data_IF_590641329531
#
_entry.id   IF_590641329531
#
_cell.length_a   1.000
_cell.length_b   1.000
_cell.length_c   1.000
_cell.angle_alpha   90.00
_cell.angle_beta   90.00
_cell.angle_gamma   90.00
#
_symmetry.space_group_name_H-M   'P 1'
#
loop_
_entity.id
_entity.type
_entity.pdbx_description
1 polymer ?
#
# COMPACT_ATOMS: atom_id res chain seq x y z
N UNK A 1 -20.46 -26.18 29.18
CA UNK A 1 -21.17 -25.11 27.76
C UNK A 1 -20.24 -23.97 28.66
N UNK A 2 -19.35 -23.58 28.37
CA UNK A 2 -18.86 -22.92 26.42
C UNK A 2 -19.49 -21.72 26.42
N UNK A 3 -18.96 -20.32 26.54
CA UNK A 3 -18.28 -18.95 25.63
C UNK A 3 -18.21 -17.82 26.26
N UNK A 4 -16.85 -17.81 27.02
CA UNK A 4 -16.78 -16.40 27.08
C UNK A 4 -16.29 -15.66 25.69
N UNK A 5 -17.55 -14.87 25.48
CA UNK A 5 -17.00 -13.39 23.94
C UNK A 5 -15.75 -12.95 24.07
N UNK A 6 -14.55 -13.89 23.51
CA UNK A 6 -13.90 -12.93 22.64
C UNK A 6 -14.20 -12.32 21.84
N UNK A 7 -14.24 -10.73 22.12
CA UNK A 7 -13.70 -9.63 20.67
C UNK A 7 -12.35 -10.18 20.37
N UNK A 8 -12.43 -10.90 18.55
CA UNK A 8 -11.48 -10.86 18.23
C UNK A 8 -11.36 -9.48 17.44
N UNK A 9 -11.20 -8.77 17.70
CA UNK A 9 -10.53 -6.94 17.16
C UNK A 9 -9.02 -7.31 16.50
N UNK A 10 -9.00 -7.95 15.64
CA UNK A 10 -8.06 -8.78 15.21
C UNK A 10 -8.17 -7.28 13.72
N UNK A 11 -7.53 -6.68 13.58
CA UNK A 11 -7.15 -6.17 12.31
C UNK A 11 -6.97 -4.64 11.78
N UNK A 12 -7.45 -3.57 13.01
CA UNK A 12 -7.49 -2.68 12.68
C UNK A 12 -6.49 -1.65 13.61
N UNK A 13 -5.94 -2.20 14.33
CA UNK A 13 -5.49 -1.56 15.57
C UNK A 13 -3.66 -1.05 15.45
N UNK A 14 -2.63 -1.68 14.43
CA UNK A 14 -1.31 -1.56 14.36
C UNK A 14 -1.12 -0.57 12.93
N UNK A 15 -1.87 0.86 12.91
CA UNK A 15 -1.29 1.77 12.26
C UNK A 15 -0.63 3.14 13.37
N UNK A 16 0.15 3.31 13.32
CA UNK A 16 1.15 3.99 14.25
C UNK A 16 1.79 4.73 13.71
N UNK A 17 1.72 5.87 12.81
CA UNK A 17 2.64 6.55 12.06
C UNK A 17 4.14 6.64 12.45
N UNK A 18 3.98 7.52 13.71
CA UNK A 18 4.66 8.10 14.42
C UNK A 18 5.87 7.28 15.13
N UNK A 19 5.17 5.86 15.53
CA UNK A 19 6.18 4.99 15.94
C UNK A 19 6.70 4.51 14.70
N UNK A 20 6.06 4.26 13.40
CA UNK A 20 6.75 3.39 12.10
C UNK A 20 7.74 4.18 11.60
N UNK A 21 7.73 6.34 11.60
CA UNK A 21 8.48 6.89 11.33
C UNK A 21 9.78 6.83 12.56
N UNK A 22 9.68 6.64 13.63
CA UNK A 22 10.91 6.51 14.53
C UNK A 22 11.64 5.40 14.60
N UNK A 23 11.14 4.09 13.73
CA UNK A 23 11.64 3.10 14.16
C UNK A 23 12.47 2.75 12.40
N UNK A 24 11.56 3.59 11.26
CA UNK A 24 11.86 2.55 9.99
C UNK A 24 11.03 1.48 9.91
N UNK A 25 10.26 1.16 10.04
CA UNK A 25 9.56 0.02 9.95
C UNK A 25 8.40 0.12 9.56
N UNK A 26 7.65 -0.14 8.29
CA UNK A 26 6.64 0.31 8.44
C UNK A 26 5.52 -1.19 7.83
N UNK A 27 4.87 -1.66 8.57
CA UNK A 27 3.51 -2.76 8.03
C UNK A 27 3.49 -2.81 7.07
N UNK A 28 3.42 -1.74 5.72
CA UNK A 28 2.58 -1.33 4.57
C UNK A 28 3.61 -1.81 3.87
N UNK A 29 4.75 -1.95 4.37
CA UNK A 29 6.18 -2.00 3.66
C UNK A 29 6.45 -3.60 3.43
N UNK A 30 6.38 -4.15 4.80
CA UNK A 30 6.98 -5.25 5.32
C UNK A 30 5.75 -6.68 5.01
N UNK A 31 4.62 -6.01 4.80
CA UNK A 31 3.29 -6.85 4.29
C UNK A 31 2.49 -6.80 2.91
N UNK A 32 3.44 -6.13 2.01
CA UNK A 32 2.84 -5.92 0.85
C UNK A 32 3.66 -6.99 -0.05
N UNK A 33 2.84 -7.61 -1.23
CA UNK A 33 3.15 -8.56 -2.44
C UNK A 33 3.63 -7.11 -3.75
N UNK A 34 3.63 -6.02 -3.14
CA UNK A 34 3.50 -5.02 -4.09
C UNK A 34 4.72 -4.80 -4.68
N UNK A 35 5.03 -4.88 -6.17
CA UNK A 35 6.43 -4.50 -6.77
C UNK A 35 6.72 -3.02 -6.81
N UNK A 36 7.48 -2.59 -5.59
CA UNK A 36 7.14 -1.32 -4.96
C UNK A 36 8.94 -1.44 -3.96
N UNK A 37 9.59 -0.67 -3.51
CA UNK A 37 10.09 -0.84 -2.87
C UNK A 37 9.66 -0.04 -1.41
N UNK A 38 10.58 0.09 -0.46
CA UNK A 38 10.17 0.35 0.82
C UNK A 38 9.16 2.18 0.50
N UNK A 39 10.15 2.88 0.40
CA UNK A 39 9.71 4.41 0.01
C UNK A 39 8.41 4.44 -1.22
N UNK A 40 8.53 3.71 -2.14
CA UNK A 40 6.88 3.80 -2.59
C UNK A 40 5.73 3.58 -2.65
N UNK A 41 6.15 2.27 -1.20
CA UNK A 41 5.24 1.56 -0.97
C UNK A 41 4.55 2.34 0.28
N UNK A 42 5.08 3.17 1.09
CA UNK A 42 4.75 4.61 2.10
C UNK A 42 4.41 5.63 0.83
N UNK A 43 4.65 6.30 0.43
CA UNK A 43 4.07 7.35 -0.99
C UNK A 43 3.06 7.34 -1.03
N UNK A 44 2.35 5.50 -1.51
CA UNK A 44 0.97 4.94 -2.15
C UNK A 44 0.49 5.12 -1.15
N UNK A 45 0.76 4.27 0.03
CA UNK A 45 -0.06 4.23 1.45
C UNK A 45 -0.65 5.77 1.76
N UNK A 46 0.38 6.65 1.24
CA UNK A 46 -0.25 7.72 1.94
C UNK A 46 -1.10 8.50 0.88
N UNK A 47 -1.18 8.26 -0.32
CA UNK A 47 -2.33 9.00 -1.42
C UNK A 47 -3.44 8.23 -1.47
N UNK A 48 -3.51 6.93 -1.54
CA UNK A 48 -4.58 5.75 -1.92
C UNK A 48 -5.65 5.92 -0.53
N UNK A 49 -5.85 6.86 0.29
CA UNK A 49 -6.55 7.04 1.43
C UNK A 49 -7.50 8.31 0.78
N UNK A 50 -6.62 9.17 0.13
CA UNK A 50 -7.10 10.62 -0.68
C UNK A 50 -8.13 10.10 -1.96
N UNK A 51 -7.70 9.32 -2.85
CA UNK A 51 -8.35 8.91 -3.69
C UNK A 51 -9.75 8.63 -3.48
N UNK A 52 -10.65 8.45 -4.38
CA UNK A 52 -11.96 7.62 -4.62
C UNK A 52 -11.82 6.39 -4.76
N UNK A 53 -13.07 5.96 -4.85
CA UNK A 53 -13.12 4.21 -4.82
C UNK A 53 -12.80 3.99 -5.98
N UNK A 54 -13.09 4.62 -7.12
CA UNK A 54 -12.56 4.62 -8.38
C UNK A 54 -11.34 3.92 -8.68
N UNK A 55 -10.40 4.80 -8.40
CA UNK A 55 -9.27 5.43 -8.82
C UNK A 55 -8.07 4.99 -7.90
N UNK A 56 -8.58 4.73 -6.40
CA UNK A 56 -8.13 3.69 -5.87
C UNK A 56 -7.93 1.73 -6.32
N UNK A 57 -9.48 1.63 -6.90
CA UNK A 57 -9.55 0.23 -7.30
C UNK A 57 -8.80 0.27 -8.71
N UNK A 58 -8.21 1.24 -9.27
CA UNK A 58 -7.46 1.21 -11.06
C UNK A 58 -5.94 1.60 -10.58
N UNK A 59 -5.65 1.78 -9.24
CA UNK A 59 -4.07 1.73 -9.13
C UNK A 59 -3.68 0.71 -8.86
N UNK A 60 -5.10 -0.12 -7.99
CA UNK A 60 -4.31 -1.88 -7.40
C UNK A 60 -4.53 -2.52 -8.54
N UNK A 61 -5.19 -2.18 -9.92
CA UNK A 61 -5.05 -3.16 -11.21
C UNK A 61 -3.93 -2.38 -11.81
N UNK A 62 -3.52 -1.96 -11.88
CA UNK A 62 -2.42 -1.69 -12.92
C UNK A 62 -1.06 -2.11 -12.23
N UNK A 63 -0.80 -1.53 -10.50
CA UNK A 63 0.26 -2.51 -10.25
C UNK A 63 0.50 -3.79 -10.30
N UNK A 64 -1.13 -4.59 -9.96
CA UNK A 64 -1.08 -6.15 -10.44
C UNK A 64 -0.53 -6.32 -11.76
N UNK A 65 -0.80 -5.64 -12.77
CA UNK A 65 -0.83 -5.86 -14.03
C UNK A 65 0.90 -5.93 -14.26
N UNK A 66 1.20 -4.73 -13.82
CA UNK A 66 2.73 -4.59 -14.00
C UNK A 66 3.30 -5.49 -13.02
N UNK A 67 3.08 -6.12 -12.38
CA UNK A 67 3.70 -7.26 -11.06
C UNK A 67 3.28 -8.29 -12.39
N UNK A 68 2.45 -8.44 -12.87
CA UNK A 68 2.20 -9.81 -13.70
C UNK A 68 3.10 -9.96 -15.04
N UNK A 69 3.68 -8.71 -15.35
CA UNK A 69 4.76 -8.80 -16.53
C UNK A 69 5.81 -8.78 -16.22
N UNK A 70 6.27 -9.48 -15.08
CA UNK A 70 7.38 -9.22 -14.28
C UNK A 70 8.12 -8.43 -14.03
N UNK A 71 7.76 -7.12 -14.20
CA UNK A 71 8.47 -6.07 -14.04
C UNK A 71 9.53 -5.75 -12.62
N UNK A 72 10.39 -4.99 -12.80
CA UNK A 72 11.44 -4.87 -12.24
C UNK A 72 10.74 -4.25 -10.73
N UNK A 73 10.90 -4.05 -9.57
CA UNK A 73 10.70 -3.41 -8.27
C UNK A 73 10.74 -1.83 -9.11
N UNK A 74 9.95 -0.79 -8.56
CA UNK A 74 9.47 0.28 -8.60
C UNK A 74 10.60 1.27 -7.51
N UNK A 75 11.28 1.97 -7.81
CA UNK A 75 12.02 2.59 -6.81
C UNK A 75 11.79 4.57 -7.08
N UNK A 76 11.59 4.52 -7.92
CA UNK A 76 10.52 6.01 -7.93
C UNK A 76 9.59 6.75 -8.66
N UNK A 77 9.26 7.55 -8.80
CA UNK A 77 8.20 8.05 -9.50
C UNK A 77 7.68 8.01 -10.65
N UNK A 78 8.58 7.98 -11.15
CA UNK A 78 8.93 8.06 -13.10
C UNK A 78 8.73 6.75 -13.31
N UNK A 79 9.25 5.74 -12.73
CA UNK A 79 8.71 4.28 -13.09
C UNK A 79 7.17 3.87 -12.84
N UNK A 80 6.65 4.49 -12.26
CA UNK A 80 5.36 4.15 -12.27
C UNK A 80 4.66 4.19 -13.65
N UNK A 81 3.62 2.57 -13.95
CA UNK A 81 2.81 2.98 -15.17
C UNK A 81 1.99 4.23 -15.40
N UNK A 82 1.85 4.61 -16.39
CA UNK A 82 1.55 6.01 -16.75
C UNK A 82 0.24 5.89 -16.19
N UNK A 83 -0.76 5.12 -16.10
CA UNK A 83 -1.74 5.38 -15.35
C UNK A 83 -2.22 5.21 -13.67
N UNK A 84 -1.02 5.01 -13.39
CA UNK A 84 -0.68 5.38 -11.84
C UNK A 84 -0.28 7.02 -11.58
N UNK A 85 0.29 7.58 -12.70
CA UNK A 85 1.21 8.74 -12.55
C UNK A 85 -0.24 9.83 -12.83
N UNK A 86 -1.06 9.42 -13.62
CA UNK A 86 -1.96 10.17 -13.97
C UNK A 86 -3.34 10.33 -13.01
N UNK A 87 -3.17 9.60 -11.98
CA UNK A 87 -4.11 9.29 -11.00
C UNK A 87 -4.04 9.81 -9.82
N UNK A 88 -2.69 10.13 -9.47
CA UNK A 88 -2.33 10.60 -8.79
C UNK A 88 -1.22 12.27 -8.94
N UNK A 89 -1.50 12.76 -9.93
CA UNK A 89 -0.94 13.87 -10.79
C UNK A 89 0.57 13.85 -10.58
N UNK A 90 1.57 12.96 -10.65
CA UNK A 90 2.87 13.46 -10.72
C UNK A 90 4.19 12.88 -12.04
#
# INVERSE_FOLDING_TARGET
MLFGKKKTSAGADEYDEERDLREGRFVAAEQTNLPLNDFMTRMLAQELPILDSHDRTEVYRLLREYAATGGPEITSQEELPAGIREILDL
#
